data_IF_812552841823
#
_entry.id   IF_812552841823
#
_cell.length_a   1.000
_cell.length_b   1.000
_cell.length_c   1.000
_cell.angle_alpha   90.00
_cell.angle_beta   90.00
_cell.angle_gamma   90.00
#
_symmetry.space_group_name_H-M   'P 1'
#
loop_
_entity.id
_entity.type
_entity.pdbx_description
1 polymer ?
#
# COMPACT_ATOMS: atom_id res chain seq x y z
N UNK A 1 -20.70 0.44 -0.78
CA UNK A 1 -20.77 1.84 -0.58
C UNK A 1 -18.78 2.35 -0.17
N UNK A 2 -18.90 2.31 1.02
CA UNK A 2 -17.30 2.65 1.79
C UNK A 2 -16.61 2.00 1.50
N UNK A 3 -16.53 0.65 0.80
CA UNK A 3 -15.34 -0.35 0.40
C UNK A 3 -14.94 0.52 -0.63
N UNK A 4 -16.02 0.81 -1.38
CA UNK A 4 -15.54 1.03 -2.95
C UNK A 4 -14.86 2.36 -3.17
N UNK A 5 -15.44 3.47 -2.15
CA UNK A 5 -14.45 4.30 -2.46
C UNK A 5 -13.27 4.16 -1.68
N UNK A 6 -12.72 3.33 -0.60
CA UNK A 6 -11.68 3.49 0.07
C UNK A 6 -10.84 2.54 -1.10
N UNK A 7 -10.72 1.93 -1.83
CA UNK A 7 -10.62 1.09 -3.24
C UNK A 7 -10.14 1.83 -4.56
N UNK A 8 -10.95 2.85 -4.70
CA UNK A 8 -11.08 4.14 -5.85
C UNK A 8 -10.15 4.77 -5.75
N UNK A 9 -9.61 5.31 -4.15
CA UNK A 9 -9.01 6.08 -3.62
C UNK A 9 -7.66 5.74 -4.04
N UNK A 10 -6.61 4.45 -3.21
CA UNK A 10 -5.72 4.09 -3.42
C UNK A 10 -5.29 3.92 -4.74
N UNK A 11 -6.70 3.54 -6.05
CA UNK A 11 -5.66 4.00 -7.44
C UNK A 11 -5.21 5.69 -7.17
N UNK A 12 -5.72 6.57 -6.94
CA UNK A 12 -5.29 7.89 -6.94
C UNK A 12 -3.78 8.23 -6.04
N UNK A 13 -4.08 7.53 -4.94
CA UNK A 13 -2.79 7.81 -4.58
C UNK A 13 -1.17 7.38 -5.11
N UNK A 14 -1.58 5.86 -5.94
CA UNK A 14 -0.80 5.40 -6.51
C UNK A 14 -0.34 5.68 -7.54
N UNK A 15 -0.49 6.89 -8.87
CA UNK A 15 0.07 7.83 -9.26
C UNK A 15 1.16 7.99 -9.42
N UNK A 16 2.47 7.44 -9.89
CA UNK A 16 4.09 7.45 -9.90
C UNK A 16 4.25 9.14 -10.07
N UNK A 17 4.26 9.38 -8.62
CA UNK A 17 5.46 10.76 -8.87
C UNK A 17 6.05 10.89 -7.51
N UNK A 18 6.90 12.18 -7.55
CA UNK A 18 7.38 12.23 -5.95
C UNK A 18 6.75 12.54 -5.19
N UNK A 19 5.62 12.69 -5.24
CA UNK A 19 4.22 13.25 -4.28
C UNK A 19 4.15 11.43 -3.62
N UNK A 20 4.04 10.57 -3.80
CA UNK A 20 3.91 9.54 -3.12
C UNK A 20 3.55 9.98 -1.69
N UNK A 21 1.80 9.58 -1.11
CA UNK A 21 1.94 10.05 0.00
C UNK A 21 1.19 11.34 0.49
N UNK A 22 1.50 12.16 -0.86
CA UNK A 22 0.61 13.92 -0.52
C UNK A 22 -0.62 13.39 -0.11
N UNK A 23 -1.26 14.76 0.27
CA UNK A 23 -2.58 14.75 0.69
C UNK A 23 -3.83 14.04 -0.28
N UNK A 24 -4.59 13.06 -0.26
CA UNK A 24 -5.33 12.62 -1.16
C UNK A 24 -7.05 13.02 -1.03
N UNK A 25 -6.56 14.67 -0.43
CA UNK A 25 -7.70 15.03 0.56
C UNK A 25 -8.27 15.85 -0.81
N UNK A 26 -7.64 16.53 -1.68
CA UNK A 26 -8.17 16.97 -2.84
C UNK A 26 -8.75 16.18 -3.83
N UNK A 27 -7.92 15.23 -4.05
CA UNK A 27 -8.76 14.21 -5.28
C UNK A 27 -9.69 13.22 -4.87
N UNK A 28 -10.05 12.81 -3.32
CA UNK A 28 -11.13 12.54 -2.81
C UNK A 28 -12.44 13.81 -2.80
N UNK A 29 -12.51 14.66 -2.61
CA UNK A 29 -13.19 15.98 -2.52
C UNK A 29 -13.66 16.23 -4.09
N UNK A 30 -12.79 15.90 -5.22
CA UNK A 30 -13.27 16.17 -6.53
C UNK A 30 -14.58 14.99 -6.69
N UNK A 31 -14.22 13.79 -6.35
CA UNK A 31 -14.70 12.44 -6.54
C UNK A 31 -16.26 11.89 -6.38
N UNK A 32 -16.19 12.65 -4.85
CA UNK A 32 -16.92 12.58 -3.77
C UNK A 32 -17.25 13.93 -3.05
N UNK A 33 -17.87 14.63 -3.54
CA UNK A 33 -18.58 15.94 -3.76
C UNK A 33 -19.63 16.22 -2.46
N UNK A 34 -19.90 15.15 -2.05
CA UNK A 34 -20.53 14.76 -0.90
C UNK A 34 -20.41 14.43 0.32
N UNK A 35 -18.88 14.20 0.74
CA UNK A 35 -17.86 13.50 1.79
C UNK A 35 -17.57 15.49 2.47
N UNK A 36 -17.71 15.21 3.93
CA UNK A 36 -17.44 16.14 4.99
C UNK A 36 -15.79 16.31 4.97
N UNK A 37 -15.80 17.36 5.28
CA UNK A 37 -13.36 17.49 5.40
C UNK A 37 -13.65 16.83 6.47
N UNK A 38 -13.97 16.65 7.32
CA UNK A 38 -13.73 15.55 8.50
C UNK A 38 -13.83 13.97 8.02
N UNK A 39 -14.71 13.87 7.09
CA UNK A 39 -14.74 11.95 6.50
C UNK A 39 -13.52 12.08 5.71
N UNK A 40 -13.48 12.88 4.67
CA UNK A 40 -11.88 13.25 3.93
C UNK A 40 -10.93 13.12 4.51
N UNK A 41 -10.28 13.89 5.73
CA UNK A 41 -9.65 13.46 6.47
C UNK A 41 -9.08 12.60 7.10
N UNK A 42 -10.30 11.67 7.50
CA UNK A 42 -10.25 10.52 8.40
C UNK A 42 -10.00 9.06 6.75
N UNK A 43 -10.44 9.38 5.67
CA UNK A 43 -10.15 8.48 5.45
C UNK A 43 -8.51 8.52 4.50
N UNK A 44 -8.20 10.07 4.76
CA UNK A 44 -7.17 10.40 3.93
C UNK A 44 -5.90 9.39 5.65
N UNK A 45 -6.16 9.57 6.52
CA UNK A 45 -5.35 8.71 7.47
C UNK A 45 -5.30 7.69 7.64
N UNK A 46 -6.57 6.86 7.37
CA UNK A 46 -6.69 5.56 6.99
C UNK A 46 -5.74 4.64 5.80
N UNK A 47 -6.07 5.93 4.47
CA UNK A 47 -5.12 5.42 3.60
C UNK A 47 -3.73 5.54 3.53
N UNK A 48 -3.32 6.73 4.21
CA UNK A 48 -1.90 7.00 4.38
C UNK A 48 -1.02 5.79 5.42
N UNK A 49 -2.21 5.16 6.28
CA UNK A 49 -1.31 4.41 7.43
C UNK A 49 -1.27 2.98 6.48
N UNK A 50 -2.13 2.51 6.41
CA UNK A 50 -2.57 1.12 5.43
C UNK A 50 -1.23 1.28 4.13
N UNK A 51 -0.99 2.50 3.06
CA UNK A 51 0.22 2.12 2.36
C UNK A 51 1.64 2.33 3.03
N UNK A 52 1.41 2.85 4.11
CA UNK A 52 2.84 2.78 4.94
C UNK A 52 2.93 1.42 5.54
N UNK A 53 2.31 0.95 6.19
CA UNK A 53 2.31 -0.51 6.93
C UNK A 53 2.38 -1.47 6.04
N UNK A 54 1.80 -1.15 4.68
CA UNK A 54 2.16 -2.41 3.50
C UNK A 54 3.49 -2.52 2.99
N UNK A 55 3.93 -0.97 2.81
CA UNK A 55 5.25 -0.64 2.44
C UNK A 55 6.06 -0.88 3.60
N UNK A 56 6.67 -0.99 4.40
CA UNK A 56 6.99 -1.13 6.12
C UNK A 56 7.37 -2.63 6.09
N UNK A 57 6.09 -2.93 5.90
CA UNK A 57 6.43 -4.90 5.68
C UNK A 57 6.97 -5.19 4.61
N UNK A 58 6.52 -5.03 3.68
CA UNK A 58 7.77 -5.44 2.81
C UNK A 58 8.96 -5.03 2.57
N UNK A 59 9.24 -4.07 3.10
CA UNK A 59 10.70 -3.28 2.91
C UNK A 59 11.16 -4.43 4.51
N UNK A 60 10.84 -4.55 5.69
CA UNK A 60 11.41 -5.32 6.44
C UNK A 60 11.75 -6.67 6.07
N UNK A 61 10.88 -7.53 5.13
CA UNK A 61 10.74 -8.99 4.93
C UNK A 61 11.32 -9.11 3.65
N UNK A 62 11.99 -7.65 3.10
CA UNK A 62 12.98 -8.11 1.71
C UNK A 62 14.21 -7.90 2.85
N UNK A 63 14.64 -7.42 3.65
CA UNK A 63 15.60 -6.60 4.36
C UNK A 63 15.89 -7.92 4.91
N UNK A 64 15.60 -8.50 5.77
CA UNK A 64 15.45 -10.17 6.54
C UNK A 64 15.94 -11.13 5.58
N UNK A 65 15.26 -10.86 4.71
CA UNK A 65 15.60 -12.20 3.86
C UNK A 65 17.07 -12.20 3.03
N UNK A 66 17.21 -11.01 2.88
CA UNK A 66 18.67 -10.27 1.99
C UNK A 66 19.48 -11.09 2.83
N UNK A 67 19.52 -10.92 4.23
CA UNK A 67 20.13 -10.88 5.46
C UNK A 67 20.91 -12.54 5.73
N UNK A 68 19.31 -13.43 5.56
CA UNK A 68 19.20 -14.32 5.88
C UNK A 68 20.14 -15.08 3.88
N UNK A 69 20.22 -14.53 3.35
CA UNK A 69 20.40 -15.33 1.87
C UNK A 69 19.25 -15.92 1.18
N UNK A 70 17.81 -15.49 1.70
CA UNK A 70 16.72 -16.40 1.44
C UNK A 70 16.00 -15.66 0.70
N UNK A 71 15.11 -16.23 -0.73
CA UNK A 71 14.28 -15.46 -1.60
C UNK A 71 13.13 -16.08 -0.81
N UNK A 72 12.20 -15.61 -1.81
CA UNK A 72 10.87 -15.35 -1.11
C UNK A 72 10.14 -15.47 -2.87
N UNK A 73 9.15 -15.98 -3.28
CA UNK A 73 8.19 -16.33 -4.40
C UNK A 73 7.77 -14.64 -4.71
N UNK A 74 6.99 -13.79 -5.50
CA UNK A 74 5.79 -12.79 -5.50
C UNK A 74 4.29 -13.42 -4.70
N UNK A 75 3.80 -14.89 -4.95
CA UNK A 75 2.85 -15.57 -4.65
C UNK A 75 3.09 -15.14 -2.63
N UNK A 76 4.15 -15.69 -2.44
CA UNK A 76 4.17 -16.43 -1.11
C UNK A 76 4.00 -15.29 -0.65
N UNK A 77 5.09 -13.72 -0.79
CA UNK A 77 4.91 -12.46 -0.73
C UNK A 77 3.89 -11.48 -0.87
N UNK A 78 2.57 -11.80 -1.35
CA UNK A 78 1.50 -11.87 -1.61
C UNK A 78 0.67 -11.95 -0.66
N UNK A 79 0.54 -13.63 -0.33
CA UNK A 79 -0.01 -14.18 0.63
C UNK A 79 -0.01 -13.33 1.86
N UNK A 80 1.45 -13.28 2.48
CA UNK A 80 1.49 -12.42 3.47
C UNK A 80 1.45 -11.43 3.70
N UNK A 81 1.58 -10.50 2.54
CA UNK A 81 1.46 -9.05 2.85
C UNK A 81 -0.16 -8.89 3.08
N UNK A 82 -1.04 -9.75 2.36
CA UNK A 82 -2.79 -9.59 2.27
C UNK A 82 -3.11 -10.50 3.95
N UNK A 83 -2.55 -11.35 4.61
CA UNK A 83 -2.91 -11.59 5.73
C UNK A 83 -2.84 -10.64 6.55
N UNK A 84 -1.37 -9.95 6.65
CA UNK A 84 -0.82 -8.62 7.62
C UNK A 84 -1.76 -7.34 7.40
N UNK A 85 -2.12 -7.27 6.32
CA UNK A 85 -3.29 -5.90 5.66
C UNK A 85 -4.49 -6.49 6.75
N UNK A 86 -4.89 -7.73 6.27
CA UNK A 86 -6.55 -8.04 6.51
C UNK A 86 -6.96 -7.58 7.91
N UNK A 87 -5.57 -8.04 8.86
CA UNK A 87 -6.29 -7.42 10.69
C UNK A 87 -5.99 -6.59 10.80
N UNK A 88 -5.46 -5.41 9.72
CA UNK A 88 -6.12 -3.97 10.65
C UNK A 88 -6.71 -3.86 9.31
N UNK A 89 -6.75 -3.70 8.29
CA UNK A 89 -7.91 -3.32 7.01
C UNK A 89 -8.36 -4.04 5.78
N UNK A 90 -9.16 -4.91 7.08
CA UNK A 90 -10.49 -5.85 6.32
C UNK A 90 -11.20 -5.28 4.98
N UNK A 91 -11.02 -3.77 5.01
CA UNK A 91 -11.16 -3.20 3.30
C UNK A 91 -10.56 -2.93 2.24
N UNK A 92 -9.65 -3.46 2.45
CA UNK A 92 -8.33 -3.50 1.18
C UNK A 92 -8.77 -4.66 0.18
N UNK A 93 -8.56 -3.94 -1.47
CA UNK A 93 -9.29 -5.29 -2.13
C UNK A 93 -7.58 -5.62 -2.69
N UNK A 94 -7.82 -6.17 -3.50
CA UNK A 94 -6.78 -7.52 -3.99
C UNK A 94 -5.93 -6.33 -5.09
N UNK A 95 -6.34 -5.52 -5.74
CA UNK A 95 -5.82 -4.36 -6.77
C UNK A 95 -5.12 -3.58 -6.03
N UNK A 96 -5.45 -3.11 -4.60
CA UNK A 96 -4.54 -2.31 -3.95
C UNK A 96 -3.20 -3.15 -3.38
N UNK A 97 -3.51 -4.16 -2.69
CA UNK A 97 -2.40 -5.20 -2.52
C UNK A 97 -1.91 -5.45 -3.40
N UNK A 98 -1.84 -5.57 -4.54
CA UNK A 98 -1.03 -5.84 -5.44
C UNK A 98 -0.33 -4.49 -5.87
N UNK A 99 -0.54 -3.28 -6.27
CA UNK A 99 0.23 -1.79 -6.21
C UNK A 99 0.64 -1.99 -4.81
N UNK A 100 0.64 -1.83 -3.79
CA UNK A 100 1.20 -1.71 -2.77
C UNK A 100 2.46 -2.75 -2.76
N UNK A 101 2.41 -4.06 -3.10
CA UNK A 101 3.44 -5.26 -3.46
C UNK A 101 4.24 -4.68 -4.17
N UNK A 102 3.65 -3.74 -4.83
CA UNK A 102 4.28 -3.64 -7.03
C UNK A 102 5.47 -2.65 -6.30
N UNK A 103 4.85 -1.51 -5.45
CA UNK A 103 5.40 -0.56 -5.39
C UNK A 103 6.70 -0.54 -3.66
N UNK A 104 6.33 -1.46 -2.85
CA UNK A 104 7.35 -1.80 -1.80
C UNK A 104 8.35 -2.73 -2.59
N UNK A 105 8.09 -3.71 -3.57
CA UNK A 105 9.11 -4.38 -3.92
C UNK A 105 10.60 -3.20 -4.66
N UNK A 106 9.26 -1.90 -5.30
CA UNK A 106 10.30 -1.49 -6.26
C UNK A 106 11.66 -0.84 -5.30
N UNK A 107 10.82 -0.23 -4.19
CA UNK A 107 11.89 0.39 -3.34
C UNK A 107 12.42 -0.55 -2.41
N UNK A 108 11.90 -1.22 -2.08
CA UNK A 108 13.17 -2.95 -1.80
C UNK A 108 14.63 -2.70 -2.67
N UNK A 109 14.01 -3.02 -4.43
CA UNK A 109 15.44 -3.05 -5.06
C UNK A 109 15.86 -1.99 -5.05
N UNK A 110 15.68 -0.47 -5.45
CA UNK A 110 16.38 0.13 -5.28
C UNK A 110 17.14 0.44 -3.89
N UNK A 111 17.07 -0.09 -2.43
CA UNK A 111 18.17 -0.36 -1.66
C UNK A 111 18.85 -1.30 -1.67
N UNK A 112 18.54 -2.30 -2.76
CA UNK A 112 19.84 -3.37 -2.67
C UNK A 112 19.09 -4.59 -2.36
N UNK A 113 18.31 -4.74 -1.87
CA UNK A 113 17.07 -6.17 -1.35
C UNK A 113 16.64 -6.75 -2.63
N UNK A 114 17.08 -6.95 -3.35
CA UNK A 114 17.05 -7.45 -4.60
C UNK A 114 17.19 -9.15 -5.02
N UNK A 115 18.15 -9.52 -4.33
CA UNK A 115 18.32 -11.10 -3.77
C UNK A 115 17.46 -11.73 -2.95
N UNK A 116 16.30 -10.57 -2.70
CA UNK A 116 15.37 -11.62 -1.68
C UNK A 116 14.08 -11.69 -2.35
N UNK A 117 13.92 -11.31 -3.42
CA UNK A 117 12.90 -11.06 -4.45
C UNK A 117 12.67 -11.57 -5.64
N UNK A 118 12.14 -12.38 -5.94
CA UNK A 118 11.70 -13.66 -6.74
C UNK A 118 10.62 -14.33 -7.53
#
# INVERSE_FOLDING_TARGET
>A
MKDQILNIRHNLASEWSEKWMDKIEGKLKEKFPELSENELADYNTKCQNEMKAGHDFIFNISEALCKENVTISSADLFVRLKEYLNLKYNWINEDNLYRLMSQGCYYAYKEGYDGALN
#
